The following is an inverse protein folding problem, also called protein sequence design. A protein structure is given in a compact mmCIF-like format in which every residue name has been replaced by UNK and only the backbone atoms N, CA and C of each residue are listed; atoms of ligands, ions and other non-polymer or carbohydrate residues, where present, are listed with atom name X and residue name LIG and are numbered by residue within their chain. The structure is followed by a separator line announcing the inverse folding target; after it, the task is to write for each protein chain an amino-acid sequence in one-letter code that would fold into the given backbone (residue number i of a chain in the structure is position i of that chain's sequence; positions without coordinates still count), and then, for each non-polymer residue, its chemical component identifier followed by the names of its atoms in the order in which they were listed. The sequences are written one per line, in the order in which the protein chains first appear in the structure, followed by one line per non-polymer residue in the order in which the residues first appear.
data_IF_390401540902
#
_entry.id   IF_390401540902
#
_cell.length_a   1.000
_cell.length_b   1.000
_cell.length_c   1.000
_cell.angle_alpha   90.00
_cell.angle_beta   90.00
_cell.angle_gamma   90.00
#
_symmetry.space_group_name_H-M   'P 1'
#
loop_
_entity.id
_entity.type
_entity.pdbx_description
1 polymer ?
#
# COMPACT_ATOMS: atom_id res chain seq x y z
N UNK A 1 23.92 -7.61 -10.11
CA UNK A 1 22.63 -7.93 -10.26
C UNK A 1 22.27 -6.04 -9.59
N UNK A 2 20.71 -5.56 -9.71
CA UNK A 2 19.98 -4.07 -9.85
C UNK A 2 19.41 -4.65 -8.06
N UNK A 3 19.90 -3.80 -7.54
CA UNK A 3 19.09 -4.26 -5.79
C UNK A 3 17.27 -3.65 -6.41
N UNK A 4 16.53 -5.04 -5.18
CA UNK A 4 15.39 -5.24 -5.18
C UNK A 4 14.99 -3.80 -4.52
N UNK A 5 13.70 -3.23 -5.52
CA UNK A 5 13.43 -2.38 -4.66
C UNK A 5 12.58 -2.68 -3.22
N UNK A 6 11.98 -1.88 -2.20
CA UNK A 6 11.52 -2.00 -1.20
C UNK A 6 10.12 -1.87 -1.21
N UNK A 7 9.15 -2.62 -0.92
CA UNK A 7 8.04 -1.75 -0.62
C UNK A 7 7.19 -2.08 0.82
N UNK A 8 6.10 -1.53 1.26
CA UNK A 8 5.61 -1.99 2.32
C UNK A 8 4.18 -2.30 1.88
N UNK A 9 3.83 -3.13 2.42
CA UNK A 9 2.03 -3.44 2.59
C UNK A 9 1.07 -2.52 3.95
N UNK A 10 1.07 -1.71 4.45
CA UNK A 10 0.37 -1.42 5.29
C UNK A 10 -1.20 -1.90 5.62
N UNK A 11 -1.92 -2.11 6.37
CA UNK A 11 -3.07 -2.80 6.54
C UNK A 11 -2.89 -4.35 5.91
N UNK A 12 -3.09 -5.48 6.46
CA UNK A 12 -2.98 -7.30 5.92
C UNK A 12 -4.05 -7.71 6.30
N UNK A 13 -5.49 -6.84 6.51
CA UNK A 13 -6.70 -7.37 5.91
C UNK A 13 -6.88 -7.96 4.82
N UNK A 14 -8.17 -8.78 3.89
CA UNK A 14 -8.19 -8.84 2.57
C UNK A 14 -7.17 -8.43 1.68
N UNK A 15 -7.64 -7.13 1.35
CA UNK A 15 -6.92 -6.55 0.10
C UNK A 15 -5.70 -6.55 0.29
N UNK A 16 -5.13 -6.02 1.50
CA UNK A 16 -3.63 -5.80 1.56
C UNK A 16 -2.76 -7.35 1.77
N UNK A 17 -3.27 -8.31 2.16
CA UNK A 17 -2.71 -9.29 2.39
C UNK A 17 -2.41 -10.09 0.95
N UNK A 18 -3.52 -9.83 0.41
CA UNK A 18 -3.57 -10.47 -1.30
C UNK A 18 -2.36 -9.55 -2.16
N UNK A 19 -2.43 -8.33 -1.86
CA UNK A 19 -1.18 -7.62 -2.31
C UNK A 19 0.19 -7.85 -2.07
N UNK A 20 0.79 -8.48 -0.56
CA UNK A 20 1.29 -8.62 0.04
C UNK A 20 2.31 -9.77 -0.64
N UNK A 21 1.15 -11.02 -0.85
CA UNK A 21 0.97 -12.39 -1.57
C UNK A 21 1.72 -12.56 -3.06
N UNK A 22 0.98 -11.23 -3.45
CA UNK A 22 1.33 -11.33 -5.13
C UNK A 22 2.67 -10.37 -5.24
N UNK A 23 2.91 -9.42 -4.54
CA UNK A 23 4.26 -8.81 -4.97
C UNK A 23 5.74 -10.02 -3.90
N UNK A 24 5.20 -10.37 -3.00
CA UNK A 24 6.14 -11.22 -2.49
C UNK A 24 6.61 -12.64 -3.13
N UNK A 25 5.11 -13.54 -3.75
CA UNK A 25 5.56 -14.67 -5.03
C UNK A 25 5.82 -14.06 -5.80
N UNK A 26 5.99 -12.53 -6.79
CA UNK A 26 6.82 -12.08 -7.87
C UNK A 26 8.39 -12.13 -7.89
N UNK A 27 8.72 -12.47 -6.58
CA UNK A 27 10.33 -12.37 -6.32
C UNK A 27 10.94 -10.75 -6.90
N UNK A 28 10.55 -10.05 -6.76
CA UNK A 28 10.97 -8.83 -8.03
C UNK A 28 11.15 -7.59 -6.77
N UNK A 29 10.87 -7.72 -5.59
CA UNK A 29 11.00 -6.82 -4.56
C UNK A 29 10.80 -7.27 -2.95
N UNK A 30 11.58 -6.55 -2.52
CA UNK A 30 11.76 -6.97 -0.89
C UNK A 30 10.81 -6.25 -0.48
N UNK A 31 9.80 -7.27 0.27
CA UNK A 31 8.72 -6.85 0.23
C UNK A 31 8.70 -7.35 2.28
N UNK A 32 7.73 -6.71 2.41
CA UNK A 32 7.64 -5.85 3.94
C UNK A 32 6.14 -6.02 3.95
N UNK A 33 5.04 -6.30 5.16
CA UNK A 33 4.20 -6.03 5.47
C UNK A 33 3.76 -5.74 7.08
N UNK A 34 2.79 -5.23 7.52
CA UNK A 34 2.72 -4.31 8.44
C UNK A 34 0.88 -3.91 8.45
N UNK A 35 0.77 -4.53 9.99
CA UNK A 35 -0.66 -3.75 10.08
C UNK A 35 -0.58 -4.00 11.92
N UNK A 36 -1.30 -2.83 12.52
CA UNK A 36 -1.89 -2.67 13.70
C UNK A 36 -2.23 -3.85 14.45
N UNK A 37 -3.06 -4.70 13.86
CA UNK A 37 -3.33 -6.22 14.81
C UNK A 37 -1.93 -7.06 14.38
N UNK A 38 -1.71 -7.50 15.90
CA UNK A 38 -0.17 -8.12 16.19
C UNK A 38 -0.28 -9.57 15.64
N UNK A 39 -1.70 -9.91 15.15
CA UNK A 39 -2.25 -11.65 15.06
C UNK A 39 -1.66 -11.35 13.66
N UNK A 40 -2.01 -10.10 12.32
CA UNK A 40 -1.82 -10.04 10.80
C UNK A 40 -0.10 -9.57 10.53
N UNK A 41 0.04 -8.56 11.39
CA UNK A 41 1.80 -8.56 11.09
C UNK A 41 2.46 -9.02 10.34
N UNK A 42 3.22 -8.61 9.70
CA UNK A 42 4.54 -9.55 9.61
C UNK A 42 5.74 -9.06 9.66
N UNK A 43 5.91 -7.64 9.67
CA UNK A 43 7.31 -6.59 10.51
C UNK A 43 6.75 -6.06 11.25
N UNK A 44 7.96 -5.33 11.75
CA UNK A 44 7.76 -4.11 12.93
C UNK A 44 7.88 -3.46 11.97
N UNK A 45 7.14 -1.75 11.95
CA UNK A 45 7.65 -0.56 11.29
C UNK A 45 9.23 -0.67 11.64
N UNK A 46 10.18 -0.59 12.67
CA UNK A 46 11.19 -0.35 13.33
C UNK A 46 12.18 -1.42 12.47
N UNK A 47 11.68 -2.52 11.88
CA UNK A 47 12.64 -3.32 11.21
C UNK A 47 13.03 -2.93 9.67
N UNK A 48 12.10 -2.59 9.35
CA UNK A 48 11.12 -2.08 7.75
C UNK A 48 12.43 -0.95 7.80
N UNK A 49 13.60 -0.84 6.04
CA UNK A 49 14.16 0.01 6.07
C UNK A 49 13.62 1.21 5.73
N UNK A 50 14.66 2.31 5.74
CA UNK A 50 13.91 3.61 5.58
C UNK A 50 15.13 4.29 4.90
N UNK A 51 15.20 5.02 4.07
CA UNK A 51 13.54 4.91 2.66
C UNK A 51 13.50 3.38 1.94
N UNK A 52 12.03 3.47 1.63
CA UNK A 52 11.52 2.75 0.99
C UNK A 52 11.17 3.06 -0.20
N UNK A 53 11.03 2.28 -1.45
CA UNK A 53 10.20 3.03 -2.38
C UNK A 53 9.33 3.43 -2.79
N UNK A 54 8.31 2.03 -2.51
CA UNK A 54 6.55 2.46 -2.44
C UNK A 54 6.05 2.01 -1.26
N UNK A 55 4.75 2.61 -0.63
CA UNK A 55 4.66 2.40 0.26
C UNK A 55 2.72 2.17 -0.31
N UNK A 56 2.54 0.89 -0.36
CA UNK A 56 0.97 0.23 -0.85
C UNK A 56 -0.49 0.68 0.85
N UNK A 57 -0.98 1.45 0.29
CA UNK A 57 -2.25 1.24 1.42
C UNK A 57 -3.30 0.44 1.12
N UNK A 58 -3.50 -0.08 2.20
CA UNK A 58 -4.93 -1.05 2.42
C UNK A 58 -5.36 -0.92 3.84
N UNK A 59 -5.25 0.37 4.42
CA UNK A 59 -6.08 0.48 5.84
C UNK A 59 -7.50 1.08 5.56
N UNK A 60 -8.78 0.44 6.47
CA UNK A 60 -9.66 1.26 6.23
C UNK A 60 -10.03 2.88 6.52
N UNK A 61 -10.58 3.28 5.43
CA UNK A 61 -10.85 4.68 5.22
C UNK A 61 -11.64 5.38 6.97
N UNK A 62 -10.96 6.43 7.30
CA UNK A 62 -11.65 7.10 8.57
C UNK A 62 -12.01 8.55 7.83
N UNK A 63 -12.13 9.34 8.55
CA UNK A 63 -11.52 11.19 8.83
C UNK A 63 -10.11 11.25 9.15
N UNK A 64 -9.62 9.94 9.64
CA UNK A 64 -7.93 10.05 10.07
C UNK A 64 -7.62 9.64 8.52
N UNK A 65 -7.59 9.57 7.89
CA UNK A 65 -7.20 8.40 6.98
C UNK A 65 -6.01 9.21 6.00
N UNK A 66 -5.72 10.48 5.81
CA UNK A 66 -5.05 11.73 5.67
C UNK A 66 -3.60 10.97 6.50
N UNK A 67 -4.05 11.62 7.64
CA UNK A 67 -3.16 11.94 9.15
C UNK A 67 -2.26 10.50 8.91
N UNK A 68 -3.45 9.20 8.81
CA UNK A 68 -2.62 8.45 9.20
C UNK A 68 -1.60 7.78 7.91
N UNK A 69 -2.25 8.04 6.60
CA UNK A 69 -1.21 7.65 5.30
C UNK A 69 0.53 8.69 5.87
N UNK A 70 -0.22 10.33 5.98
CA UNK A 70 0.95 10.84 6.13
C UNK A 70 1.78 10.51 7.48
N UNK A 71 1.70 9.66 8.41
CA UNK A 71 2.61 9.34 9.39
C UNK A 71 3.45 7.74 8.84
N UNK A 72 2.75 7.13 7.85
CA UNK A 72 3.14 6.85 7.71
C UNK A 72 4.90 6.94 6.35
N UNK A 73 4.03 7.50 5.79
CA UNK A 73 5.24 8.65 4.74
C UNK A 73 6.81 9.45 5.47
N UNK A 74 6.06 10.03 6.62
CA UNK A 74 6.93 10.72 7.65
C UNK A 74 7.97 10.06 8.05
N UNK A 75 7.92 8.61 8.42
CA UNK A 75 8.26 7.55 8.92
C UNK A 75 9.33 6.89 7.67
N UNK A 76 8.64 6.64 6.61
CA UNK A 76 9.06 5.45 5.90
C UNK A 76 9.86 6.01 4.44
N UNK A 77 9.56 7.01 4.53
CA UNK A 77 10.04 8.09 3.34
C UNK A 77 9.66 7.77 2.01
N UNK A 78 8.67 6.96 1.26
CA UNK A 78 8.50 6.45 -0.04
C UNK A 78 8.65 7.38 -1.13
N UNK A 79 9.11 6.76 -1.70
CA UNK A 79 9.13 8.01 -3.02
C UNK A 79 7.99 7.52 -4.41
N UNK A 80 6.68 6.88 -3.74
CA UNK A 80 5.40 7.03 -4.01
C UNK A 80 4.40 6.32 -2.99
N UNK A 81 2.83 6.51 -3.03
CA UNK A 81 2.36 5.94 -1.95
C UNK A 81 0.60 5.56 -3.21
N UNK A 82 0.72 4.16 -2.91
CA UNK A 82 -0.39 3.54 -3.64
C UNK A 82 -1.96 3.13 -2.88
N UNK A 83 -2.51 3.50 -3.21
CA UNK A 83 -3.78 3.45 -2.17
C UNK A 83 -4.64 2.67 -2.72
N UNK A 84 -4.89 1.40 -2.12
CA UNK A 84 -5.60 0.53 -2.51
C UNK A 84 -6.92 0.46 -1.92
N UNK A 85 -7.17 1.04 -1.17
CA UNK A 85 -8.27 1.26 0.18
C UNK A 85 -9.42 1.79 -0.63
N UNK A 86 -10.96 1.55 -0.50
CA UNK A 86 -12.27 2.36 -1.06
C UNK A 86 -12.06 3.80 -0.46
N UNK A 87 -11.95 4.79 -0.66
CA UNK A 87 -12.23 6.22 -0.15
C UNK A 87 -12.75 6.93 -1.02
N UNK A 88 -13.46 8.18 -0.11
CA UNK A 88 -14.02 9.38 -1.05
C UNK A 88 -13.19 9.61 -2.10
N UNK A 89 -14.12 10.79 -2.84
CA UNK A 89 -13.77 11.19 -4.06
C UNK A 89 -13.38 12.37 -3.41
N UNK A 90 -11.59 12.73 -4.30
CA UNK A 90 -10.79 13.81 -3.43
C UNK A 90 -10.07 13.76 -2.73
N UNK A 91 -10.29 12.25 -1.88
CA UNK A 91 -8.97 11.46 -0.87
C UNK A 91 -7.53 11.69 -1.46
N UNK A 92 -7.51 10.80 -3.02
CA UNK A 92 -6.23 11.05 -3.14
C UNK A 92 -5.48 12.21 -3.88
N UNK A 93 -6.07 13.72 -3.97
CA UNK A 93 -5.79 14.52 -4.20
C UNK A 93 -5.18 15.22 -3.35
N UNK A 94 -6.19 15.66 -1.79
CA UNK A 94 -5.64 15.62 -0.51
C UNK A 94 -4.73 14.97 -0.04
N UNK A 95 -4.46 14.14 -0.27
CA UNK A 95 -3.17 13.22 -0.13
C UNK A 95 -1.56 14.09 -0.51
N UNK A 96 -2.19 13.46 -1.76
CA UNK A 96 -0.83 14.38 -2.52
C UNK A 96 -0.96 15.94 -2.62
N UNK A 97 -1.86 16.97 -2.25
CA UNK A 97 -1.44 18.24 -1.90
C UNK A 97 -0.73 18.37 -0.46
N UNK A 98 -1.20 17.68 0.64
CA UNK A 98 -0.51 17.59 1.70
C UNK A 98 0.75 16.79 1.53
N UNK A 99 0.84 16.22 0.76
CA UNK A 99 2.53 15.02 1.13
C UNK A 99 3.80 15.73 -0.10
N UNK A 100 3.28 16.35 -0.62
CA UNK A 100 3.65 16.54 -2.07
C UNK A 100 4.73 15.29 -2.74
N UNK A 101 4.06 14.18 -2.70
CA UNK A 101 4.79 12.66 -2.88
C UNK A 101 3.49 11.80 -3.91
N UNK A 102 4.25 11.46 -5.63
CA UNK A 102 3.11 10.95 -6.41
C UNK A 102 2.25 9.83 -5.44
N UNK A 103 0.89 10.05 -5.78
CA UNK A 103 -0.10 9.55 -4.98
C UNK A 103 -1.02 9.04 -6.00
N UNK A 104 -1.06 7.49 -6.01
CA UNK A 104 -1.68 6.65 -6.82
C UNK A 104 -3.19 6.18 -6.47
N UNK A 105 -4.14 6.36 -7.13
CA UNK A 105 -5.21 5.58 -6.53
C UNK A 105 -5.44 3.59 -7.49
N UNK A 106 -5.23 2.87 -7.05
CA UNK A 106 -5.70 1.47 -7.38
C UNK A 106 -6.12 0.95 -6.64
N UNK A 107 -7.70 0.76 -6.47
CA UNK A 107 -8.18 0.34 -5.80
C UNK A 107 -8.39 -1.63 -6.07
N UNK A 108 -8.79 -2.22 -5.70
CA UNK A 108 -8.68 -3.79 -5.95
C UNK A 108 -9.93 -4.14 -6.35
N UNK A 109 -10.15 -4.87 -7.16
CA UNK A 109 -11.51 -5.46 -8.03
C UNK A 109 -11.21 -7.11 -7.65
N UNK A 110 -12.51 -7.47 -6.91
CA UNK A 110 -12.32 -8.79 -6.33
C UNK A 110 -13.06 -9.15 -6.07
N UNK A 111 -13.60 -10.59 -5.47
CA UNK A 111 -14.27 -11.02 -4.79
C UNK A 111 -13.54 -12.22 -3.78
N UNK A 112 -14.38 -12.37 -2.52
CA UNK A 112 -13.66 -13.05 -1.25
C UNK A 112 -14.44 -14.28 -1.54
N UNK A 113 -13.25 -15.65 -1.34
CA UNK A 113 -11.92 -15.64 -0.79
C UNK A 113 -10.81 -15.39 -1.71
N UNK A 114 -11.19 -15.26 -3.21
CA UNK A 114 -10.13 -15.58 -4.32
C UNK A 114 -9.49 -14.25 -4.77
N UNK A 115 -9.21 -13.11 -4.01
CA UNK A 115 -8.83 -11.73 -3.90
C UNK A 115 -6.95 -11.86 -4.58
N UNK A 116 -6.47 -12.59 -4.38
CA UNK A 116 -4.98 -13.28 -4.62
C UNK A 116 -5.17 -13.23 -6.63
N UNK A 117 -5.70 -14.52 -6.54
CA UNK A 117 -6.31 -14.75 -8.32
C UNK A 117 -6.98 -13.92 -8.88
N UNK A 118 -7.94 -13.06 -7.97
CA UNK A 118 -8.63 -11.95 -8.81
C UNK A 118 -7.62 -11.25 -9.21
N UNK A 119 -6.23 -10.59 -8.83
CA UNK A 119 -5.53 -9.34 -9.07
C UNK A 119 -5.07 -9.76 -10.18
N UNK A 120 -4.92 -11.15 -10.55
CA UNK A 120 -3.97 -11.56 -11.89
C UNK A 120 -5.35 -11.61 -12.91
N UNK A 121 -6.25 -11.69 -12.31
CA UNK A 121 -7.59 -11.66 -13.56
C UNK A 121 -8.06 -10.52 -14.28
N UNK A 122 -8.77 -9.55 -13.31
CA UNK A 122 -9.27 -8.14 -13.47
C UNK A 122 -8.24 -7.17 -13.90
N UNK A 123 -9.17 -6.51 -14.99
CA UNK A 123 -8.69 -5.00 -14.95
C UNK A 123 -8.01 -4.39 -13.67
N UNK A 124 -6.55 -4.03 -13.44
CA UNK A 124 -6.81 -3.11 -13.11
C UNK A 124 -6.74 -1.56 -12.81
N UNK A 125 -7.38 -1.03 -12.69
CA UNK A 125 -7.31 0.74 -12.89
C UNK A 125 -5.95 1.33 -11.72
N UNK A 126 -5.63 2.64 -12.82
CA UNK A 126 -4.41 2.96 -12.09
C UNK A 126 -4.83 4.55 -12.69
N UNK A 127 -4.85 5.49 -11.35
CA UNK A 127 -5.03 6.75 -11.57
C UNK A 127 -3.88 7.54 -10.88
N UNK A 128 -2.82 8.09 -10.99
CA UNK A 128 -1.62 9.01 -10.55
C UNK A 128 -2.08 10.16 -10.73
N UNK A 129 -1.80 10.84 -9.68
CA UNK A 129 -1.10 12.05 -9.35
C UNK A 129 0.18 12.60 -9.46
N UNK A 130 0.97 13.14 -10.04
CA UNK A 130 2.81 12.75 -10.67
C UNK A 130 3.20 14.43 -8.99
#
# INVERSE_FOLDING_TARGET
MQAKKKILVAGLGEVGSAVYQVARESGRFEVYGYDIDPSKTVNQLGEVPVPIDFLHVAVPYSQRFIDIVSSYVEKLKPRAVFIHSTVAPGTTRRVYEKLGIPTVYTPVRGKHPNLKQHLYFWPKWVASLP
#
